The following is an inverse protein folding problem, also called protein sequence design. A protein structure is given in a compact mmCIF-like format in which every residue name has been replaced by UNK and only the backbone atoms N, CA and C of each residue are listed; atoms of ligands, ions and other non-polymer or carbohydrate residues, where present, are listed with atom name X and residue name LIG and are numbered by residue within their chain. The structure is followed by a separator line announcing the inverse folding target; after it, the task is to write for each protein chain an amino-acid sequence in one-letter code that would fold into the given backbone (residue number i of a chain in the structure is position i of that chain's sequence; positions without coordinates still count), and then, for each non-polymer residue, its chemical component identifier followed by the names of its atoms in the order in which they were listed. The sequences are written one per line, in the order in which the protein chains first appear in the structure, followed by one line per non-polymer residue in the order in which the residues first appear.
data_IF_814312461088
#
_entry.id   IF_814312461088
#
_cell.length_a   1.000
_cell.length_b   1.000
_cell.length_c   1.000
_cell.angle_alpha   90.00
_cell.angle_beta   90.00
_cell.angle_gamma   90.00
#
_symmetry.space_group_name_H-M   'P 1'
#
loop_
_entity.id
_entity.type
_entity.pdbx_description
1 polymer ?
#
# COMPACT_ATOMS: atom_id res chain seq x y z
N UNK A 1 -9.35 9.78 16.70
CA UNK A 1 -8.53 8.41 15.83
C UNK A 1 -8.76 8.93 14.20
N UNK A 2 -7.64 8.62 13.57
CA UNK A 2 -8.38 8.91 11.81
C UNK A 2 -8.56 7.04 11.70
N UNK A 3 -9.81 7.89 10.83
CA UNK A 3 -10.23 6.47 9.66
C UNK A 3 -9.50 5.82 8.86
N UNK A 4 -9.49 4.76 8.48
CA UNK A 4 -8.96 4.70 7.08
C UNK A 4 -9.46 5.31 6.35
N UNK A 5 -10.47 5.79 6.08
CA UNK A 5 -10.51 6.78 4.69
C UNK A 5 -9.73 7.86 4.74
N UNK A 6 -9.57 8.25 5.73
CA UNK A 6 -8.97 9.81 6.21
C UNK A 6 -7.64 9.46 5.64
N UNK A 7 -6.66 8.46 6.43
CA UNK A 7 -5.54 7.59 5.68
C UNK A 7 -5.76 7.54 4.43
N UNK A 8 -6.16 7.52 3.53
CA UNK A 8 -6.29 7.01 2.13
C UNK A 8 -6.12 8.33 1.97
N UNK A 9 -6.86 9.52 1.93
CA UNK A 9 -6.77 10.48 1.55
C UNK A 9 -5.76 11.19 2.02
N UNK A 10 -4.82 10.92 3.36
CA UNK A 10 -3.39 11.78 3.61
C UNK A 10 -2.37 11.00 2.59
N UNK A 11 -2.24 9.56 1.99
CA UNK A 11 -2.01 9.01 1.46
C UNK A 11 -1.75 9.60 -0.31
N UNK A 12 -2.79 9.82 -0.80
CA UNK A 12 -2.83 10.35 -1.97
C UNK A 12 -2.65 11.62 -1.79
N UNK A 13 -2.60 12.55 -0.63
CA UNK A 13 -1.83 13.88 -0.80
C UNK A 13 -0.33 13.67 -0.65
N UNK A 14 0.46 12.45 -0.09
CA UNK A 14 1.63 12.20 -0.19
C UNK A 14 1.87 11.52 -1.20
N UNK A 15 1.44 11.02 -1.95
CA UNK A 15 1.87 10.46 -3.27
C UNK A 15 2.08 11.53 -4.14
N UNK A 16 0.74 12.74 -4.00
CA UNK A 16 0.88 13.54 -5.00
C UNK A 16 1.88 14.50 -4.70
N UNK A 17 2.40 14.64 -3.61
CA UNK A 17 3.50 15.44 -3.47
C UNK A 17 5.34 14.74 -3.58
N UNK A 18 5.05 13.86 -3.33
CA UNK A 18 6.43 13.20 -3.32
C UNK A 18 6.41 11.67 -4.60
N UNK A 19 5.40 11.37 -5.08
CA UNK A 19 5.45 10.38 -5.63
C UNK A 19 5.54 8.76 -5.13
N UNK A 20 5.80 7.92 -5.66
CA UNK A 20 6.01 6.77 -5.09
C UNK A 20 7.02 5.86 -5.68
N UNK A 21 7.58 5.16 -4.85
CA UNK A 21 9.25 4.19 -5.05
C UNK A 21 8.28 2.83 -5.51
N UNK A 22 8.97 2.41 -6.79
CA UNK A 22 8.76 1.55 -7.57
C UNK A 22 9.96 0.30 -7.54
N UNK A 23 11.11 0.50 -6.40
CA UNK A 23 12.33 -0.59 -6.00
C UNK A 23 11.99 -1.46 -5.71
N UNK A 24 13.42 -2.20 -5.34
CA UNK A 24 13.04 -3.45 -4.36
C UNK A 24 13.39 -3.05 -3.13
N UNK A 25 13.34 -1.79 -2.38
CA UNK A 25 13.24 -1.60 -1.17
C UNK A 25 12.00 -0.51 -0.90
N UNK A 26 11.23 -0.53 0.13
CA UNK A 26 9.93 0.20 0.66
C UNK A 26 10.54 2.12 0.86
N UNK A 27 11.72 1.46 0.54
CA UNK A 27 11.93 3.74 0.49
C UNK A 27 13.54 3.20 -0.56
N UNK A 28 12.95 5.17 -1.28
CA UNK A 28 14.39 5.13 -1.95
C UNK A 28 15.48 5.82 -1.09
N UNK A 29 16.97 6.16 -1.30
CA UNK A 29 17.68 7.06 -0.31
C UNK A 29 17.12 8.85 -0.85
N UNK A 30 16.17 9.15 -1.90
CA UNK A 30 15.80 10.21 -1.98
C UNK A 30 14.53 10.59 -1.09
N UNK A 31 14.05 9.40 -0.06
CA UNK A 31 12.82 9.66 1.21
C UNK A 31 11.73 9.47 0.04
N UNK A 32 11.89 8.64 -1.38
CA UNK A 32 10.62 8.20 -2.03
C UNK A 32 10.26 7.58 -1.13
N UNK A 33 8.85 6.91 -0.71
CA UNK A 33 8.20 5.67 -0.39
C UNK A 33 7.32 4.86 -1.01
N UNK A 34 7.37 3.40 -1.10
CA UNK A 34 6.50 2.51 -1.72
C UNK A 34 5.05 3.17 -0.75
N UNK A 35 3.88 2.34 -2.13
CA UNK A 35 2.60 2.84 -1.40
C UNK A 35 2.41 1.92 -0.20
N UNK A 36 2.99 0.68 0.33
CA UNK A 36 2.45 0.10 1.74
C UNK A 36 3.51 0.84 2.78
N UNK A 37 4.73 1.30 2.10
CA UNK A 37 5.54 2.16 3.20
C UNK A 37 4.48 3.88 3.74
N UNK A 38 4.54 4.28 2.64
CA UNK A 38 3.15 4.99 2.50
C UNK A 38 2.11 5.13 3.52
N UNK A 39 1.13 3.92 3.33
CA UNK A 39 0.57 3.15 4.53
C UNK A 39 1.30 3.47 5.72
N UNK A 40 1.80 2.65 6.31
CA UNK A 40 2.43 2.33 7.46
C UNK A 40 2.91 4.26 8.19
N UNK A 41 3.32 4.75 7.07
CA UNK A 41 4.11 6.35 7.52
C UNK A 41 2.85 7.29 8.10
N UNK A 42 1.68 7.26 6.93
CA UNK A 42 0.12 8.07 7.45
C UNK A 42 -0.06 7.26 8.58
N UNK A 43 -0.38 6.27 8.69
CA UNK A 43 -1.51 5.17 9.89
C UNK A 43 -0.39 5.20 11.09
N UNK A 44 1.14 5.50 11.14
CA UNK A 44 1.56 5.33 12.40
C UNK A 44 1.81 6.69 13.15
N UNK A 45 1.40 8.05 11.99
CA UNK A 45 1.93 9.43 12.00
C UNK A 45 3.61 9.39 12.15
N UNK A 46 4.17 8.91 11.61
CA UNK A 46 5.75 8.94 12.12
C UNK A 46 6.52 8.68 10.78
N UNK A 47 7.43 9.26 11.26
CA UNK A 47 8.22 8.91 9.69
C UNK A 47 9.09 7.34 9.35
N UNK A 48 9.21 7.41 7.62
CA UNK A 48 9.95 5.74 7.83
C UNK A 48 10.79 5.37 8.76
N UNK A 49 10.58 4.32 8.91
CA UNK A 49 11.96 3.68 9.61
C UNK A 49 13.17 3.37 8.74
N UNK A 50 14.46 3.30 9.52
CA UNK A 50 15.47 2.66 8.79
C UNK A 50 15.00 1.67 7.98
N UNK A 51 14.72 0.72 8.98
CA UNK A 51 14.48 -0.74 8.00
C UNK A 51 13.99 -0.29 6.65
N UNK A 52 12.88 0.38 6.10
CA UNK A 52 12.18 0.63 4.67
C UNK A 52 13.24 0.75 3.40
N UNK A 53 14.88 1.38 3.90
CA UNK A 53 15.52 1.71 3.36
C UNK A 53 16.56 0.28 3.09
N UNK A 54 16.89 -0.87 3.78
CA UNK A 54 18.08 -1.62 3.86
C UNK A 54 17.40 -2.83 4.41
N UNK A 55 16.35 -3.38 4.81
CA UNK A 55 15.84 -4.79 5.31
C UNK A 55 14.45 -5.09 4.72
N UNK A 56 14.31 -5.34 3.78
CA UNK A 56 12.32 -5.76 3.11
C UNK A 56 12.22 -6.58 4.18
N UNK A 57 12.97 -7.76 4.76
CA UNK A 57 12.01 -8.40 5.75
C UNK A 57 11.43 -8.01 6.81
N UNK A 58 11.91 -6.96 7.53
CA UNK A 58 11.93 -6.10 8.81
C UNK A 58 10.74 -5.20 8.32
N UNK A 59 10.99 -4.13 7.39
CA UNK A 59 9.65 -3.51 7.09
C UNK A 59 8.62 -4.09 6.56
N UNK A 60 8.48 -5.52 6.44
CA UNK A 60 7.18 -6.40 5.81
C UNK A 60 6.78 -6.36 7.20
N UNK A 61 7.49 -6.83 8.34
CA UNK A 61 6.94 -7.03 9.59
C UNK A 61 6.32 -5.73 10.28
N UNK A 62 6.95 -4.69 10.23
CA UNK A 62 6.70 -3.57 10.55
C UNK A 62 5.10 -3.26 10.19
N UNK A 63 5.19 -3.01 9.10
CA UNK A 63 3.58 -2.61 8.34
C UNK A 63 2.63 -3.82 8.72
N UNK A 64 3.37 -5.46 8.36
CA UNK A 64 2.14 -6.26 8.91
C UNK A 64 1.70 -6.42 10.52
N UNK A 65 3.15 -5.46 11.43
CA UNK A 65 2.50 -5.07 13.08
C UNK A 65 1.28 -3.83 12.80
N UNK A 66 1.12 -2.99 12.15
CA UNK A 66 0.36 -2.34 12.28
C UNK A 66 -1.00 -2.24 11.36
N UNK A 67 -1.88 -2.53 12.39
CA UNK A 67 -3.93 -2.92 12.67
C UNK A 67 -4.35 -1.99 11.15
N UNK A 68 -3.37 -0.46 11.65
CA UNK A 68 -3.99 0.34 10.82
C UNK A 68 -3.24 0.73 9.15
N UNK A 69 -2.49 0.29 9.19
CA UNK A 69 -1.55 0.56 7.70
C UNK A 69 -2.16 -1.10 7.06
N UNK A 70 -2.11 -1.94 7.71
CA UNK A 70 -2.87 -2.69 6.91
C UNK A 70 -4.30 -2.76 6.62
N UNK A 71 -5.30 -2.40 7.42
CA UNK A 71 -6.23 -1.95 6.69
C UNK A 71 -6.35 -0.67 5.86
N UNK A 72 -5.27 -0.03 5.49
CA UNK A 72 -5.86 1.04 3.89
C UNK A 72 -4.88 -0.07 3.20
N UNK A 73 -4.27 -0.85 3.39
CA UNK A 73 -3.75 -2.43 2.34
C UNK A 73 -4.76 -2.67 1.80
N UNK A 74 -5.40 -3.15 2.92
CA UNK A 74 -6.59 -4.46 2.25
C UNK A 74 -7.66 -3.50 1.66
N UNK A 75 -7.60 -2.18 1.73
CA UNK A 75 -8.56 -1.05 1.39
C UNK A 75 -8.41 -0.79 -0.24
N UNK A 76 -7.03 -0.57 -0.39
CA UNK A 76 -6.26 -0.68 -1.81
C UNK A 76 -6.52 -2.01 -2.60
N UNK A 77 -6.27 -2.67 -1.60
CA UNK A 77 -6.20 -4.12 -2.76
C UNK A 77 -7.69 -4.73 -2.95
N UNK A 78 -8.43 -4.33 -2.40
CA UNK A 78 -10.15 -5.12 -2.74
C UNK A 78 -10.40 -3.91 -3.84
N UNK A 79 -10.06 -3.00 -4.11
CA UNK A 79 -10.09 -2.18 -5.68
C UNK A 79 -9.55 -2.74 -6.69
N UNK A 80 -8.28 -3.43 -6.69
CA UNK A 80 -6.98 -3.67 -7.74
C UNK A 80 -8.04 -4.77 -8.54
N UNK A 81 -7.89 -4.81 -9.77
CA UNK A 81 -8.42 -5.53 -10.74
C UNK A 81 -7.79 -7.03 -10.57
N UNK A 82 -7.28 -7.10 -9.94
CA UNK A 82 -6.33 -8.98 -9.45
C UNK A 82 -6.75 -9.33 -8.03
N UNK A 83 -6.65 -10.66 -7.84
CA UNK A 83 -6.87 -10.89 -6.31
C UNK A 83 -5.09 -10.98 -6.19
N UNK A 84 -4.96 -10.90 -4.55
CA UNK A 84 -4.01 -10.88 -3.98
C UNK A 84 -3.10 -11.98 -4.25
N UNK A 85 -1.82 -12.26 -4.45
CA UNK A 85 -1.32 -13.43 -3.91
C UNK A 85 -1.25 -14.12 -2.87
N UNK A 86 -1.31 -15.01 -2.61
CA UNK A 86 -1.13 -16.01 -1.34
C UNK A 86 0.81 -16.46 -0.94
N UNK A 87 0.85 -16.31 0.20
CA UNK A 87 2.17 -16.73 0.45
C UNK A 87 2.42 -17.69 1.83
N UNK A 88 2.76 -19.05 1.76
CA UNK A 88 2.86 -20.52 2.43
C UNK A 88 3.41 -19.73 3.66
N UNK A 89 2.70 -19.67 5.04
CA UNK A 89 3.17 -19.57 6.16
C UNK A 89 3.21 -20.86 6.93
N UNK A 90 3.37 -21.83 6.42
CA UNK A 90 3.52 -23.47 7.24
C UNK A 90 2.90 -24.00 6.12
N UNK A 91 3.62 -25.54 6.24
CA UNK A 91 3.08 -26.83 4.87
C UNK A 91 1.47 -26.41 4.62
N UNK A 92 1.23 -26.58 3.72
CA UNK A 92 -0.22 -26.70 3.40
C UNK A 92 -1.05 -25.64 3.62
N UNK A 93 -0.65 -24.20 4.31
CA UNK A 93 -1.30 -23.05 4.72
C UNK A 93 -0.71 -21.78 4.40
N UNK A 94 -1.77 -21.29 3.01
CA UNK A 94 -1.40 -19.57 2.74
C UNK A 94 -2.39 -18.97 3.24
N UNK A 95 -1.78 -17.68 2.89
CA UNK A 95 -2.45 -16.55 3.30
C UNK A 95 -2.50 -15.34 2.70
N UNK A 96 -3.52 -13.98 2.37
CA UNK A 96 -3.65 -13.63 1.35
C UNK A 96 -2.19 -12.69 1.42
N UNK A 97 -1.77 -12.17 0.48
CA UNK A 97 -0.54 -11.17 0.86
C UNK A 97 -0.48 -9.98 -0.26
N UNK A 98 -1.16 -8.88 0.96
CA UNK A 98 -1.84 -7.98 0.70
C UNK A 98 -0.53 -6.63 0.42
N UNK A 99 0.38 -7.03 0.83
CA UNK A 99 1.84 -6.04 1.03
C UNK A 99 2.37 -6.28 -0.39
N UNK A 100 2.59 -7.42 -0.78
CA UNK A 100 3.31 -7.85 -1.96
C UNK A 100 2.49 -7.33 -3.26
N UNK A 101 0.88 -7.41 -3.37
CA UNK A 101 -0.16 -7.43 -3.84
C UNK A 101 -0.07 -6.08 -4.52
N UNK A 102 -0.08 -5.21 -3.41
CA UNK A 102 0.07 -4.25 -3.57
C UNK A 102 0.99 -3.13 -4.25
N UNK A 103 2.38 -3.07 -3.68
CA UNK A 103 3.29 -3.06 -3.67
C UNK A 103 3.65 -3.53 -5.17
N UNK A 104 3.41 -4.82 -5.91
CA UNK A 104 3.86 -5.19 -7.00
C UNK A 104 2.59 -4.59 -7.79
N UNK A 105 1.40 -3.92 -7.73
CA UNK A 105 0.84 -3.86 -8.54
C UNK A 105 1.18 -1.95 -9.00
N UNK A 106 1.83 -1.37 -8.06
CA UNK A 106 2.66 0.35 -8.22
C UNK A 106 3.46 -0.01 -9.03
N UNK A 107 4.45 -0.73 -8.89
CA UNK A 107 5.71 -1.23 -9.50
C UNK A 107 5.50 -2.20 -10.89
N UNK A 108 4.88 -2.69 -11.64
CA UNK A 108 4.99 -3.62 -12.37
C UNK A 108 4.08 -3.00 -13.53
N UNK A 109 4.15 -3.31 -14.62
CA UNK A 109 3.40 -3.31 -15.85
C UNK A 109 2.37 -4.08 -16.02
N UNK A 110 1.36 -3.77 -16.28
CA UNK A 110 -0.03 -4.98 -16.27
C UNK A 110 -0.18 -5.83 -17.55
N UNK A 111 -0.52 -6.82 -17.59
CA UNK A 111 -0.67 -7.53 -18.90
C UNK A 111 -0.82 -6.81 -20.13
N UNK A 112 -0.15 -6.16 -21.01
CA UNK A 112 -0.24 -5.33 -22.52
C UNK A 112 -0.06 -4.44 -22.41
N UNK A 113 0.57 -3.82 -20.81
CA UNK A 113 1.28 -2.34 -20.98
C UNK A 113 2.46 -2.56 -20.44
N UNK A 114 3.57 -1.35 -21.25
CA UNK A 114 5.22 -1.61 -21.16
C UNK A 114 5.47 -0.63 -19.97
N UNK A 115 4.61 -0.17 -19.31
CA UNK A 115 4.95 0.85 -18.18
C UNK A 115 4.01 0.20 -16.68
N UNK A 116 4.49 0.49 -15.27
CA UNK A 116 3.45 0.43 -14.15
C UNK A 116 2.84 1.55 -13.90
N UNK A 117 1.71 1.45 -12.97
CA UNK A 117 0.59 2.62 -13.25
C UNK A 117 1.73 3.86 -12.88
N UNK A 118 1.22 5.01 -13.64
CA UNK A 118 1.84 6.44 -13.21
C UNK A 118 1.03 6.38 -11.48
N UNK A 119 1.70 7.91 -11.25
CA UNK A 119 0.99 8.41 -9.52
C UNK A 119 -0.06 8.93 -9.75
N UNK A 120 -0.85 9.20 -11.50
CA UNK A 120 -1.68 9.76 -11.15
C UNK A 120 -3.18 8.60 -10.69
N UNK A 121 -2.65 7.32 -11.84
CA UNK A 121 -3.33 6.20 -11.80
C UNK A 121 -2.92 5.32 -10.13
N UNK A 122 -2.46 5.86 -8.98
CA UNK A 122 -1.81 5.49 -8.02
C UNK A 122 -3.21 5.97 -7.24
N UNK A 123 -2.70 7.45 -7.35
CA UNK A 123 -3.73 8.11 -6.73
C UNK A 123 -5.16 7.95 -6.67
N UNK A 124 -5.77 7.95 -7.73
CA UNK A 124 -7.17 7.48 -8.36
C UNK A 124 -7.38 6.08 -7.56
N UNK A 125 -6.60 5.30 -7.72
CA UNK A 125 -7.27 3.84 -6.99
C UNK A 125 -6.97 4.12 -4.77
N UNK A 126 -6.36 4.60 -4.68
CA UNK A 126 -6.28 5.20 -3.08
C UNK A 126 -7.21 5.78 -2.93
N UNK A 127 -8.00 6.65 -3.75
CA UNK A 127 -9.37 7.80 -3.86
C UNK A 127 -10.62 6.94 -3.80
N UNK A 128 -10.41 5.76 -5.01
CA UNK A 128 -11.64 4.88 -5.16
C UNK A 128 -11.74 3.93 -3.78
N UNK A 129 -10.23 3.80 -3.39
CA UNK A 129 -10.48 3.20 -1.50
C UNK A 129 -10.60 3.52 -0.85
N UNK A 130 -10.78 4.88 -0.56
CA UNK A 130 -11.64 6.06 0.09
C UNK A 130 -13.00 5.79 0.34
N UNK A 131 -13.51 6.57 -1.35
CA UNK A 131 -14.84 6.25 -1.76
C UNK A 131 -15.53 5.13 -1.13
N UNK A 132 -15.05 3.79 -1.31
CA UNK A 132 -16.00 2.77 -1.08
C UNK A 132 -15.86 2.03 -0.02
N UNK A 133 -15.13 2.99 1.17
CA UNK A 133 -15.28 2.73 2.86
C UNK A 133 -16.29 3.59 3.01
N UNK A 134 -16.21 4.78 2.68
CA UNK A 134 -17.37 5.88 2.99
C UNK A 134 -19.01 5.42 2.42
N UNK A 135 -18.94 4.79 0.95
CA UNK A 135 -20.54 4.10 0.88
C UNK A 135 -20.80 2.74 2.00
N UNK A 136 -19.97 2.34 2.00
CA UNK A 136 -20.37 1.17 3.19
C UNK A 136 -20.57 1.68 4.46
N UNK A 137 -20.27 2.88 5.12
CA UNK A 137 -20.36 3.16 6.26
C UNK A 137 -21.90 3.60 6.24
N UNK A 138 -22.33 3.98 4.68
CA UNK A 138 -23.88 4.75 4.78
C UNK A 138 -25.01 3.87 4.62
N UNK A 139 -24.69 2.51 3.85
CA UNK A 139 -25.64 1.60 3.70
C UNK A 139 -25.47 0.42 5.09
N UNK A 140 -25.76 0.75 6.36
CA UNK A 140 -25.51 -0.18 7.45
C UNK A 140 -26.07 0.81 8.47
#
# INVERSE_FOLDING_TARGET
MATTAMNLHVMAAYVNLYGVHTGDQFAAPDDQLDICAIAYVVAEDRPAPPEFYTDEIASIRLIESSARAMAAIRAISDTLDSDPCETEIAPGHTIPDYIEHVSNWAATPPIGATKPPSTSEVIGRILRAAQALGTQTTAA
#
